data_IF_579005926799
#
_entry.id   IF_579005926799
#
_cell.length_a   1.000
_cell.length_b   1.000
_cell.length_c   1.000
_cell.angle_alpha   90.00
_cell.angle_beta   90.00
_cell.angle_gamma   90.00
#
_symmetry.space_group_name_H-M   'P 1'
#
loop_
_entity.id
_entity.type
_entity.pdbx_description
1 polymer ?
#
# COMPACT_ATOMS: atom_id res chain seq x y z
N UNK A 1 -10.48 7.00 18.99
CA UNK A 1 -10.08 5.69 18.46
C UNK A 1 -9.72 4.51 19.74
N UNK A 2 -9.72 3.52 19.56
CA UNK A 2 -9.48 2.59 20.34
C UNK A 2 -7.63 2.42 20.30
N UNK A 3 -7.33 2.48 21.67
CA UNK A 3 -5.90 3.01 22.51
C UNK A 3 -5.28 1.55 22.06
N UNK A 4 -3.89 1.49 21.44
CA UNK A 4 -3.01 -0.01 21.61
C UNK A 4 -1.57 0.61 21.58
N UNK A 5 -1.13 -0.37 21.92
CA UNK A 5 0.74 -0.43 21.68
C UNK A 5 0.97 -1.96 21.09
N UNK A 6 1.79 -1.54 20.15
CA UNK A 6 1.62 -0.46 19.35
C UNK A 6 0.71 -0.20 18.23
N UNK A 7 0.52 1.38 17.77
CA UNK A 7 -0.64 1.75 17.11
C UNK A 7 -0.10 0.98 15.52
N UNK A 8 -1.34 0.27 15.41
CA UNK A 8 -1.50 -0.80 14.06
C UNK A 8 -1.70 0.44 12.98
N UNK A 9 -1.23 0.79 11.99
CA UNK A 9 -1.79 1.49 10.90
C UNK A 9 -2.05 0.80 9.72
N UNK A 10 -2.74 -0.03 9.48
CA UNK A 10 -2.63 -0.42 7.59
C UNK A 10 -3.26 0.72 6.73
N UNK A 11 -2.13 0.95 5.86
CA UNK A 11 -2.35 1.37 4.89
C UNK A 11 -2.81 0.95 3.44
N UNK A 12 -4.12 0.96 2.96
CA UNK A 12 -4.33 0.17 1.20
C UNK A 12 -4.18 1.39 0.32
N UNK A 13 -3.07 0.77 -0.81
CA UNK A 13 -2.86 1.84 -1.82
C UNK A 13 -2.56 1.10 -2.78
N UNK A 14 -2.88 1.35 -4.41
CA UNK A 14 -2.30 1.27 -5.76
C UNK A 14 -0.86 1.68 -5.71
N UNK A 15 0.12 1.19 -6.26
CA UNK A 15 1.71 1.04 -6.32
C UNK A 15 1.89 2.15 -7.25
N UNK A 16 0.75 2.24 -8.40
CA UNK A 16 0.41 3.78 -9.27
C UNK A 16 0.30 4.44 -8.42
N UNK A 17 -0.85 4.86 -7.60
CA UNK A 17 -1.50 5.86 -6.91
C UNK A 17 -0.48 6.81 -6.80
N UNK A 18 -0.28 8.41 -7.33
CA UNK A 18 0.42 9.46 -7.07
C UNK A 18 0.06 9.61 -6.02
N UNK A 19 -1.26 9.69 -5.56
CA UNK A 19 -1.63 10.32 -4.14
C UNK A 19 -1.21 9.69 -2.65
N UNK A 20 -1.36 8.48 -3.21
CA UNK A 20 -0.74 7.79 -1.78
C UNK A 20 0.32 7.53 -1.78
N UNK A 21 1.70 7.87 -2.98
CA UNK A 21 3.04 8.14 -3.19
C UNK A 21 3.46 9.16 -2.62
N UNK A 22 2.94 10.16 -2.51
CA UNK A 22 3.24 10.93 -1.99
C UNK A 22 2.91 11.13 -0.79
N UNK A 23 2.16 10.97 -0.15
CA UNK A 23 1.64 10.56 1.43
C UNK A 23 2.17 9.81 2.13
N UNK A 24 2.93 8.56 1.44
CA UNK A 24 3.81 7.88 2.49
C UNK A 24 4.82 8.43 2.41
N UNK A 25 5.39 9.23 1.41
CA UNK A 25 6.69 10.15 1.42
C UNK A 25 6.57 11.35 2.45
N UNK A 26 5.68 11.45 2.75
CA UNK A 26 5.38 13.10 3.53
C UNK A 26 5.44 11.81 5.02
N UNK A 27 4.63 10.93 5.20
CA UNK A 27 4.43 10.57 6.27
C UNK A 27 5.74 9.82 7.06
N UNK A 28 6.58 9.03 5.88
CA UNK A 28 8.05 8.28 6.53
C UNK A 28 8.99 9.17 7.69
N UNK A 29 9.28 10.39 7.11
CA UNK A 29 9.93 11.16 8.65
C UNK A 29 9.51 11.05 9.89
N UNK A 30 8.09 10.83 10.10
CA UNK A 30 7.21 10.56 11.25
C UNK A 30 7.22 9.26 11.84
N UNK A 31 6.78 7.99 11.01
CA UNK A 31 6.92 6.84 10.96
C UNK A 31 8.16 6.25 11.82
N UNK A 32 9.17 7.27 10.84
CA UNK A 32 10.76 6.93 11.87
C UNK A 32 11.05 7.23 13.33
N UNK A 33 10.60 8.26 13.33
CA UNK A 33 10.73 8.94 14.78
C UNK A 33 9.27 7.94 15.90
N UNK A 34 8.58 7.99 15.06
CA UNK A 34 7.39 7.42 16.26
C UNK A 34 7.90 5.68 16.95
N UNK A 35 9.21 5.19 15.82
CA UNK A 35 9.59 3.81 15.78
C UNK A 35 9.16 2.65 16.41
N UNK A 36 8.91 2.06 17.58
CA UNK A 36 8.91 1.58 18.03
C UNK A 36 7.05 1.81 18.53
N UNK A 37 6.53 2.48 18.07
CA UNK A 37 4.73 3.05 19.13
C UNK A 37 4.16 2.85 17.92
N UNK A 38 4.75 2.35 16.63
CA UNK A 38 3.76 2.84 15.38
C UNK A 38 4.05 1.14 14.55
N UNK A 39 3.11 0.74 14.38
CA UNK A 39 3.25 -0.90 13.13
C UNK A 39 2.66 0.25 12.16
N UNK A 40 3.17 0.79 11.10
CA UNK A 40 2.79 1.12 10.05
C UNK A 40 2.94 0.00 8.98
N UNK A 41 1.99 -0.76 8.12
CA UNK A 41 2.06 -1.86 7.41
C UNK A 41 1.21 -1.02 6.02
N UNK A 42 1.93 -1.06 4.85
CA UNK A 42 1.61 -0.78 3.35
C UNK A 42 0.81 -2.07 2.68
N UNK A 43 -0.58 -2.08 2.60
CA UNK A 43 -1.01 -2.73 1.50
C UNK A 43 -1.17 -2.93 0.38
N UNK A 44 -0.57 -2.91 -0.74
CA UNK A 44 -0.73 -2.71 -2.13
C UNK A 44 -1.48 -3.95 -3.01
N UNK A 45 -2.44 -2.99 -3.34
CA UNK A 45 -3.59 -3.74 -4.33
C UNK A 45 -3.10 -4.45 -5.64
N UNK A 46 -1.96 -5.12 -5.64
CA UNK A 46 -0.92 -5.26 -6.91
C UNK A 46 -1.42 -6.25 -8.33
N UNK A 47 -3.09 -6.56 -7.65
CA UNK A 47 -3.74 -6.90 -8.76
C UNK A 47 -5.32 -6.88 -8.73
N UNK A 48 -5.10 -5.38 -9.00
CA UNK A 48 -6.62 -4.87 -9.38
C UNK A 48 -7.42 -4.91 -10.65
N UNK A 49 -7.66 -5.94 -11.35
CA UNK A 49 -8.10 -6.27 -12.55
C UNK A 49 -9.52 -6.29 -12.48
N UNK A 50 -10.23 -5.01 -12.48
CA UNK A 50 -11.37 -4.90 -12.60
C UNK A 50 -11.83 -5.29 -14.37
N UNK A 51 -12.34 -6.42 -14.09
CA UNK A 51 -11.64 -7.27 -15.57
C UNK A 51 -11.21 -8.63 -15.13
N UNK A 52 -12.06 -10.03 -15.90
CA UNK A 52 -11.89 -11.27 -15.93
C UNK A 52 -10.21 -10.66 -16.84
N UNK A 53 -9.71 -12.20 -17.09
CA UNK A 53 -8.31 -12.65 -17.91
C UNK A 53 -8.59 -11.94 -19.23
N UNK A 54 -9.44 -11.34 -19.62
CA UNK A 54 -9.85 -11.06 -20.93
C UNK A 54 -9.42 -9.72 -21.55
N UNK A 55 -9.22 -9.11 -20.36
CA UNK A 55 -8.54 -7.56 -20.01
C UNK A 55 -7.22 -7.54 -19.97
N UNK A 56 -6.70 -8.41 -19.44
CA UNK A 56 -4.89 -9.22 -20.37
C UNK A 56 -4.95 -9.29 -21.50
N UNK A 57 -3.98 -9.26 -22.59
CA UNK A 57 -4.01 -9.16 -23.97
C UNK A 57 -4.32 -10.77 -24.27
N UNK A 58 -5.33 -11.33 -24.14
CA UNK A 58 -5.55 -12.60 -24.39
C UNK A 58 -6.79 -12.57 -25.72
N UNK A 59 -5.48 -12.15 -27.04
CA UNK A 59 -6.18 -13.06 -27.62
C UNK A 59 -4.94 -13.13 -29.07
N UNK A 60 -5.36 -14.51 -29.78
CA UNK A 60 -3.88 -15.74 -30.05
C UNK A 60 -3.96 -14.92 -31.22
N UNK A 61 -5.01 -14.22 -31.99
CA UNK A 61 -4.43 -13.63 -33.45
C UNK A 61 -3.58 -12.61 -33.61
N UNK A 62 -3.45 -11.89 -32.57
CA UNK A 62 -3.02 -10.24 -32.92
C UNK A 62 -1.58 -10.16 -32.98
N UNK A 63 -0.66 -11.34 -32.10
CA UNK A 63 0.45 -11.59 -31.93
C UNK A 63 1.83 -11.37 -32.88
N UNK A 64 1.16 -12.10 -34.11
CA UNK A 64 2.27 -12.61 -34.95
C UNK A 64 2.66 -11.24 -36.19
N UNK A 65 1.89 -9.94 -36.22
CA UNK A 65 1.62 -9.16 -36.99
C UNK A 65 3.08 -7.58 -35.99
N UNK A 66 2.38 -7.56 -34.95
CA UNK A 66 2.99 -6.47 -33.66
C UNK A 66 3.23 -6.78 -32.24
N UNK A 67 4.44 -7.66 -31.74
CA UNK A 67 4.72 -7.92 -30.88
C UNK A 67 4.80 -7.24 -30.17
N UNK A 68 4.17 -6.93 -28.66
CA UNK A 68 4.10 -6.34 -27.19
C UNK A 68 3.99 -4.54 -27.95
N UNK A 69 2.41 -4.10 -28.13
CA UNK A 69 2.18 -2.76 -27.89
C UNK A 69 1.16 -2.49 -26.87
N UNK A 70 0.70 -3.57 -26.85
CA UNK A 70 -0.34 -3.25 -25.48
C UNK A 70 -1.35 -4.13 -25.33
N UNK A 71 -0.86 -3.84 -23.56
CA UNK A 71 -1.62 -4.35 -22.85
C UNK A 71 -1.76 -3.77 -21.71
N UNK A 72 -2.75 -3.43 -20.73
CA UNK A 72 -2.69 -2.00 -19.61
C UNK A 72 -2.02 -1.52 -19.40
N UNK A 73 -1.16 -0.15 -20.36
CA UNK A 73 -0.97 1.31 -20.16
C UNK A 73 -0.49 1.93 -21.19
N UNK A 74 -1.73 1.95 -22.12
CA UNK A 74 -0.26 3.09 -23.45
C UNK A 74 -0.02 4.50 -22.33
N UNK A 75 0.99 5.44 -23.03
CA UNK A 75 1.55 5.58 -24.32
C UNK A 75 2.99 6.08 -24.23
N UNK A 76 3.78 5.79 -22.74
CA UNK A 76 5.06 6.28 -22.87
C UNK A 76 5.91 5.33 -21.69
N UNK A 77 5.51 3.82 -22.47
CA UNK A 77 6.51 2.75 -21.46
C UNK A 77 8.05 3.08 -21.71
N UNK A 78 8.84 4.16 -21.77
CA UNK A 78 10.34 4.53 -20.93
C UNK A 78 10.35 4.11 -19.65
N UNK A 79 9.31 4.17 -19.02
CA UNK A 79 9.82 4.19 -17.29
C UNK A 79 9.44 2.95 -16.72
N UNK A 80 10.65 1.68 -16.99
CA UNK A 80 11.15 0.61 -16.41
C UNK A 80 11.76 -0.35 -17.29
N UNK A 81 12.74 -0.02 -17.40
CA UNK A 81 13.78 -1.14 -18.41
C UNK A 81 13.79 -1.96 -17.11
N UNK A 82 12.87 -3.55 -17.07
CA UNK A 82 13.28 -4.30 -16.21
C UNK A 82 14.27 -4.99 -17.00
N UNK A 83 15.67 -5.22 -16.63
CA UNK A 83 16.77 -5.96 -16.90
C UNK A 83 16.05 -7.69 -17.00
N UNK A 84 16.57 -8.07 -18.19
CA UNK A 84 16.16 -9.19 -18.72
C UNK A 84 16.46 -10.64 -17.07
N UNK A 85 16.96 -9.92 -15.91
CA UNK A 85 16.99 -11.21 -14.71
C UNK A 85 15.69 -10.73 -13.79
N UNK A 86 15.36 -9.45 -14.04
CA UNK A 86 14.17 -9.14 -12.72
C UNK A 86 12.92 -9.12 -13.97
N UNK A 87 12.71 -9.57 -15.25
CA UNK A 87 11.75 -9.64 -15.69
C UNK A 87 11.00 -11.41 -15.58
N UNK A 88 12.36 -12.61 -15.64
CA UNK A 88 12.60 -13.92 -15.44
C UNK A 88 11.79 -13.88 -14.08
N UNK A 89 12.26 -12.95 -12.85
CA UNK A 89 11.51 -12.85 -11.84
C UNK A 89 9.81 -12.84 -11.36
N UNK A 90 9.72 -11.68 -12.29
CA UNK A 90 8.34 -11.55 -12.25
C UNK A 90 7.55 -12.56 -13.05
N UNK A 91 7.85 -13.32 -13.99
CA UNK A 91 7.55 -14.37 -14.89
C UNK A 91 7.27 -15.71 -13.79
N UNK A 92 8.18 -15.92 -13.01
CA UNK A 92 8.45 -16.86 -11.93
C UNK A 92 7.11 -16.55 -10.89
N UNK A 93 7.23 -15.90 -10.39
CA UNK A 93 6.39 -15.05 -9.56
C UNK A 93 5.02 -15.24 -9.97
N UNK A 94 4.76 -15.21 -10.73
CA UNK A 94 3.79 -14.83 -11.79
C UNK A 94 2.91 -16.60 -11.78
N UNK A 95 4.05 -17.56 -12.02
CA UNK A 95 3.66 -18.52 -12.37
C UNK A 95 3.20 -19.61 -11.35
N UNK A 96 3.97 -19.19 -9.97
CA UNK A 96 4.65 -20.19 -8.98
C UNK A 96 3.08 -19.67 -7.91
N UNK A 97 3.01 -21.03 -6.98
CA UNK A 97 1.92 -20.90 -6.00
C UNK A 97 2.04 -19.71 -4.99
N UNK A 98 3.45 -19.07 -5.09
CA UNK A 98 4.09 -17.95 -4.16
C UNK A 98 3.10 -16.49 -4.55
N UNK A 99 2.99 -16.43 -6.02
CA UNK A 99 2.10 -15.57 -6.52
C UNK A 99 0.67 -15.54 -6.35
N UNK A 100 0.53 -16.81 -6.50
CA UNK A 100 -0.87 -17.34 -5.98
C UNK A 100 -1.61 -17.08 -5.04
N UNK A 101 -0.08 -17.68 -3.78
CA UNK A 101 -1.19 -17.07 -2.36
C UNK A 101 -0.75 -15.11 -2.57
N UNK A 102 -0.42 -14.79 -2.59
CA UNK A 102 -0.17 -13.49 -2.79
C UNK A 102 -1.23 -12.73 -3.62
N UNK A 103 -1.74 -13.19 -4.39
CA UNK A 103 -2.96 -13.22 -5.08
C UNK A 103 -4.46 -13.15 -4.68
N UNK A 104 -4.58 -14.38 -3.50
CA UNK A 104 -5.77 -14.63 -2.67
C UNK A 104 -5.32 -13.52 -1.52
N UNK A 105 -4.00 -13.52 -1.46
CA UNK A 105 -3.97 -12.37 0.09
C UNK A 105 -4.18 -11.69 -0.23
N UNK A 106 -3.94 -10.71 -1.53
CA UNK A 106 -4.49 -9.39 -1.79
C UNK A 106 -5.80 -9.24 -1.84
N UNK A 107 -7.01 -10.76 -2.73
CA UNK A 107 -8.01 -10.15 -3.00
C UNK A 107 -8.43 -10.28 -2.02
N UNK A 108 -8.51 -11.08 -0.50
CA UNK A 108 -9.12 -11.17 0.74
C UNK A 108 -8.53 -10.03 1.59
N UNK A 109 -7.40 -9.52 1.47
CA UNK A 109 -7.30 -8.03 2.15
C UNK A 109 -7.36 -7.07 1.35
N UNK A 110 -8.85 -6.49 0.79
CA UNK A 110 -8.90 -5.56 -0.23
C UNK A 110 -9.37 -4.27 0.53
N UNK A 111 -8.69 -3.47 0.54
CA UNK A 111 -9.30 -2.16 1.17
C UNK A 111 -11.07 -1.54 1.07
N UNK A 112 -11.94 -1.09 1.28
CA UNK A 112 -12.97 -0.83 0.83
C UNK A 112 -12.90 0.56 -0.16
N UNK A 113 -11.67 1.10 -0.50
CA UNK A 113 -11.64 2.10 -1.44
C UNK A 113 -10.12 2.10 -1.85
N UNK A 114 -9.55 2.18 -3.27
CA UNK A 114 -7.96 2.57 -3.94
C UNK A 114 -7.16 2.98 -3.05
N UNK A 115 -7.59 3.43 -2.02
CA UNK A 115 -6.70 4.64 -1.00
C UNK A 115 -7.70 4.49 0.58
N UNK A 116 -7.05 3.85 1.43
CA UNK A 116 -7.74 3.10 2.31
C UNK A 116 -6.74 3.31 3.93
N UNK A 117 -6.95 3.26 4.86
CA UNK A 117 -5.99 3.18 5.89
C UNK A 117 -7.17 2.93 7.12
N UNK A 118 -6.84 2.34 7.92
CA UNK A 118 -6.92 2.02 9.51
C UNK A 118 -6.01 2.31 10.90
N UNK A 119 -6.53 2.90 12.01
CA UNK A 119 -5.47 3.04 12.84
C UNK A 119 -6.30 1.84 14.07
N UNK A 120 -5.66 1.17 14.78
CA UNK A 120 -5.88 0.10 15.65
C UNK A 120 -7.19 -0.81 14.99
N UNK A 121 -7.54 -1.23 13.68
CA UNK A 121 -8.28 -1.72 12.99
C UNK A 121 -9.71 -0.51 13.16
N UNK A 122 -9.84 0.64 13.43
CA UNK A 122 -11.08 1.82 13.09
C UNK A 122 -10.81 2.13 12.17
N UNK A 123 -11.72 2.50 10.99
CA UNK A 123 -11.68 3.08 9.49
C UNK A 123 -11.41 4.40 9.76
N UNK A 124 -10.07 4.81 9.22
CA UNK A 124 -9.83 6.17 9.35
C UNK A 124 -10.76 7.13 7.97
N UNK A 125 -11.13 8.02 8.29
CA UNK A 125 -12.28 9.12 7.11
C UNK A 125 -11.45 10.49 7.00
N UNK A 126 -10.15 10.67 7.82
CA UNK A 126 -9.61 12.10 7.30
C UNK A 126 -9.27 12.12 6.21
N UNK A 127 -8.39 13.60 5.97
CA UNK A 127 -7.53 13.43 4.90
C UNK A 127 -6.09 12.99 5.08
N UNK A 128 -6.10 12.20 3.76
CA UNK A 128 -4.67 11.64 3.52
C UNK A 128 -3.36 12.96 3.71
N UNK A 129 -3.10 13.11 4.93
CA UNK A 129 -2.10 14.58 4.92
C UNK A 129 -1.25 14.14 6.61
N UNK A 130 -0.16 14.18 6.69
CA UNK A 130 0.59 14.03 7.57
C UNK A 130 -0.30 14.25 8.35
N UNK A 131 -0.20 15.78 9.08
CA UNK A 131 -0.90 16.55 10.16
C UNK A 131 -1.89 15.84 10.71
N UNK A 132 -3.34 15.44 10.25
CA UNK A 132 -4.56 14.63 10.67
C UNK A 132 -4.11 13.38 10.78
N UNK A 133 -3.16 12.79 10.08
CA UNK A 133 -2.82 11.48 10.33
C UNK A 133 -2.17 11.43 11.93
N UNK A 134 -1.31 12.15 12.20
CA UNK A 134 -0.51 11.90 12.93
C UNK A 134 -1.17 12.23 14.42
N UNK A 135 -2.15 13.48 14.12
CA UNK A 135 -2.80 13.43 15.26
C UNK A 135 -4.06 12.85 15.69
N UNK A 136 -4.23 11.70 14.23
CA UNK A 136 -5.31 10.43 14.81
C UNK A 136 -4.17 9.42 15.61
N UNK A 137 -2.97 9.29 15.13
CA UNK A 137 -2.35 8.07 15.08
C UNK A 137 -2.03 8.40 17.11
N UNK A 138 -1.57 9.78 16.76
CA UNK A 138 -0.60 10.26 18.64
C UNK A 138 -2.25 9.77 19.49
N UNK A 139 -3.20 10.34 19.05
CA UNK A 139 -4.61 10.11 19.93
C UNK A 139 -4.58 8.61 20.25
N UNK A 140 -3.94 7.37 19.90
CA UNK A 140 -4.53 6.44 19.90
C UNK A 140 -3.35 5.53 20.26
N UNK A 141 -2.19 6.26 20.68
CA UNK A 141 -0.78 5.37 21.67
C UNK A 141 -1.36 5.24 23.14
N UNK A 142 -1.55 4.59 23.51
CA UNK A 142 -1.54 4.34 25.28
C UNK A 142 -0.39 3.18 25.53
N UNK A 143 0.38 3.81 26.41
CA UNK A 143 1.85 2.71 26.66
C UNK A 143 1.20 1.83 28.18
N UNK A 144 1.51 0.44 27.63
CA UNK A 144 0.70 -0.15 28.27
C UNK A 144 1.39 -0.60 29.72
N UNK A 145 2.38 -0.08 29.97
CA UNK A 145 3.05 -0.41 31.40
C UNK A 145 2.57 1.41 32.18
N UNK A 146 2.61 2.13 31.77
CA UNK A 146 2.63 3.55 32.50
C UNK A 146 1.36 3.83 32.44
N UNK A 147 0.28 3.06 31.49
CA UNK A 147 -1.00 3.77 31.38
C UNK A 147 -1.47 5.26 30.79
N UNK A 148 -0.18 5.78 30.78
CA UNK A 148 0.19 7.24 30.06
C UNK A 148 -0.85 7.53 28.55
N UNK A 149 -1.04 7.94 27.82
CA UNK A 149 -1.66 8.60 26.93
C UNK A 149 -1.15 9.30 26.07
N UNK A 150 -0.65 8.94 24.83
CA UNK A 150 0.21 9.32 23.69
C UNK A 150 1.86 9.30 23.73
N UNK A 151 2.43 8.71 23.36
CA UNK A 151 3.78 8.69 22.99
C UNK A 151 4.23 10.26 23.59
N UNK A 152 5.73 9.78 23.63
CA UNK A 152 6.48 11.38 24.12
C UNK A 152 6.77 12.14 22.61
N UNK A 153 6.91 11.52 21.75
CA UNK A 153 7.66 11.93 20.90
C UNK A 153 6.59 12.29 19.81
N UNK A 154 5.35 11.95 20.28
CA UNK A 154 4.63 12.74 19.67
C UNK A 154 3.75 14.19 20.03
N UNK A 155 4.40 14.82 21.22
CA UNK A 155 4.52 16.12 21.76
C UNK A 155 5.54 17.02 20.45
N UNK A 156 6.66 16.63 20.35
CA UNK A 156 7.04 17.32 19.32
C UNK A 156 6.43 17.16 17.69
N UNK A 157 6.10 16.35 17.38
CA UNK A 157 5.46 16.05 16.47
C UNK A 157 4.31 16.64 16.06
N UNK A 158 3.18 17.23 17.15
CA UNK A 158 1.85 17.04 16.97
C UNK A 158 1.63 18.24 18.08
N UNK A 159 2.08 19.62 17.46
CA UNK A 159 1.79 21.13 17.87
C UNK A 159 0.02 21.44 18.06
#
# INVERSE_FOLDING_TARGET
>A
MPAQWPVAVNFWADPGDAQATTFLQSLAPYMLRLGAHVRFQTIYNVFSLEGGSEELCLSQGLYEKYPRLYCSFEPNAQVLGLTGGQKHSVDLCMADESGRRLLEFSKNNRGWSIVAMTINGARYSGQLAPEPVLRAICSATVNPMTNKYRAEECNDIVV
#
